data_IF_737603708283
#
_entry.id   IF_737603708283
#
_cell.length_a   1.000
_cell.length_b   1.000
_cell.length_c   1.000
_cell.angle_alpha   90.00
_cell.angle_beta   90.00
_cell.angle_gamma   90.00
#
_symmetry.space_group_name_H-M   'P 1'
#
loop_
_entity.id
_entity.type
_entity.pdbx_description
1 polymer ?
#
# COMPACT_ATOMS: atom_id res chain seq x y z
N UNK A 1 3.08 5.50 -26.39
CA UNK A 1 3.20 4.73 -24.76
C UNK A 1 2.29 4.00 -24.60
N UNK A 2 2.59 2.73 -23.66
CA UNK A 2 1.70 1.58 -23.14
C UNK A 2 1.20 1.96 -22.36
N UNK A 3 -0.58 1.49 -21.56
CA UNK A 3 -1.14 1.66 -20.80
C UNK A 3 -1.80 0.49 -21.14
N UNK A 4 -2.08 0.38 -19.49
CA UNK A 4 -3.35 -0.76 -19.48
C UNK A 4 -4.33 -0.55 -18.58
N UNK A 5 -5.74 -0.71 -18.87
CA UNK A 5 -6.87 -0.29 -17.84
C UNK A 5 -7.29 -1.65 -17.67
N UNK A 6 -7.39 -1.89 -16.01
CA UNK A 6 -8.15 -3.22 -15.55
C UNK A 6 -8.48 -2.65 -14.55
N UNK A 7 -10.12 -3.21 -14.61
CA UNK A 7 -11.04 -3.00 -13.10
C UNK A 7 -10.52 -3.25 -12.21
N UNK A 8 -10.51 -2.41 -10.76
CA UNK A 8 -9.96 -2.86 -10.01
C UNK A 8 -10.68 -2.58 -8.35
N UNK A 9 -11.02 -3.24 -7.37
CA UNK A 9 -11.24 -2.80 -5.94
C UNK A 9 -11.32 -1.43 -5.32
N UNK A 10 -12.05 -0.69 -5.03
CA UNK A 10 -11.84 0.80 -4.26
C UNK A 10 -10.83 1.13 -3.31
N UNK A 11 -10.87 -0.24 -2.06
CA UNK A 11 -9.69 -0.65 -1.78
C UNK A 11 -8.60 -0.77 -1.87
N UNK A 12 -7.87 -1.25 -3.12
CA UNK A 12 -6.71 -1.67 -4.12
C UNK A 12 -5.99 -0.21 -4.26
N UNK A 13 -7.24 1.00 -5.23
CA UNK A 13 -7.44 2.14 -4.96
C UNK A 13 -6.94 2.79 -4.19
N UNK A 14 -7.19 2.90 -3.38
CA UNK A 14 -6.55 3.54 -2.03
C UNK A 14 -5.17 3.15 -1.65
N UNK A 15 -5.10 1.92 -1.72
CA UNK A 15 -3.81 1.32 -1.12
C UNK A 15 -3.13 1.98 -1.88
N UNK A 16 -3.02 1.39 -3.57
CA UNK A 16 -1.61 2.06 -4.42
C UNK A 16 -1.91 3.64 -4.56
N UNK A 17 -2.75 4.39 -4.06
CA UNK A 17 -2.83 5.59 -4.17
C UNK A 17 -1.71 6.00 -2.93
N UNK A 18 -2.01 5.33 -1.71
CA UNK A 18 -1.33 5.43 0.09
C UNK A 18 -0.14 5.44 -0.47
N UNK A 19 0.21 4.16 -1.04
CA UNK A 19 1.75 3.35 -1.11
C UNK A 19 2.35 4.94 -2.16
N UNK A 20 2.11 5.09 -3.07
CA UNK A 20 2.32 6.19 -4.12
C UNK A 20 3.07 7.60 -3.82
N UNK A 21 2.27 7.93 -2.37
CA UNK A 21 2.32 9.04 -1.81
C UNK A 21 3.77 8.79 -1.02
N UNK A 22 3.66 7.90 -0.46
CA UNK A 22 4.82 7.12 0.04
C UNK A 22 6.21 7.26 -0.53
N UNK A 23 5.73 6.78 -1.88
CA UNK A 23 6.99 6.51 -2.49
C UNK A 23 7.54 7.83 -2.82
N UNK A 24 6.75 8.76 -3.04
CA UNK A 24 7.29 10.06 -3.66
C UNK A 24 7.91 11.02 -2.26
N UNK A 25 7.27 11.11 -1.36
CA UNK A 25 8.54 11.10 -0.62
C UNK A 25 9.58 10.43 0.20
N UNK A 26 9.82 9.60 -0.02
CA UNK A 26 11.02 8.60 0.11
C UNK A 26 12.04 8.41 -0.89
N UNK A 27 11.80 8.73 -2.15
CA UNK A 27 12.13 8.31 -3.03
C UNK A 27 13.07 9.55 -3.95
N UNK A 28 14.42 9.60 -4.46
CA UNK A 28 14.91 11.06 -4.43
C UNK A 28 15.39 11.21 -6.09
N UNK A 29 14.99 9.92 -6.56
CA UNK A 29 15.52 9.64 -8.27
C UNK A 29 14.51 10.06 -8.98
N UNK A 30 15.23 10.89 -9.37
CA UNK A 30 14.62 11.88 -10.73
C UNK A 30 13.76 10.91 -11.76
N UNK A 31 14.37 10.05 -12.48
CA UNK A 31 13.75 8.82 -12.80
C UNK A 31 12.64 8.00 -12.67
N UNK A 32 12.86 7.68 -10.96
CA UNK A 32 12.02 6.87 -10.55
C UNK A 32 10.74 8.21 -10.12
N UNK A 33 11.29 9.06 -9.51
CA UNK A 33 10.03 10.38 -9.47
C UNK A 33 8.98 10.36 -10.99
N UNK A 34 9.44 10.26 -11.94
CA UNK A 34 8.81 10.66 -13.31
C UNK A 34 7.42 9.77 -13.39
N UNK A 35 7.98 8.44 -13.16
CA UNK A 35 6.93 7.55 -13.27
C UNK A 35 6.16 7.20 -11.54
N UNK A 36 6.78 7.70 -10.88
CA UNK A 36 5.76 7.52 -9.68
C UNK A 36 4.47 9.05 -9.39
N UNK A 37 5.15 10.49 -10.23
CA UNK A 37 4.12 10.85 -10.58
C UNK A 37 2.49 10.78 -10.93
N UNK A 38 3.48 10.28 -12.31
CA UNK A 38 2.90 9.64 -14.02
C UNK A 38 1.36 9.12 -13.11
N UNK A 39 2.06 7.96 -12.65
CA UNK A 39 1.08 6.85 -11.52
C UNK A 39 0.00 8.08 -10.86
N UNK A 40 0.37 8.89 -10.32
CA UNK A 40 -0.52 9.77 -9.04
C UNK A 40 -1.20 10.19 -9.78
N UNK A 41 -0.98 10.87 -10.96
CA UNK A 41 -1.60 11.58 -12.15
C UNK A 41 -3.08 10.78 -12.75
N UNK A 42 -2.82 9.72 -12.88
CA UNK A 42 -3.36 8.47 -13.56
C UNK A 42 -4.82 8.40 -12.41
N UNK A 43 -4.12 8.23 -11.47
CA UNK A 43 -5.15 7.78 -10.77
C UNK A 43 -6.07 9.11 -9.81
N UNK A 44 -5.45 10.26 -9.57
CA UNK A 44 -6.10 11.08 -8.48
C UNK A 44 -7.55 11.47 -9.30
N UNK A 45 -7.76 11.47 -10.35
CA UNK A 45 -9.54 11.77 -10.84
C UNK A 45 -10.01 10.69 -9.77
N UNK A 46 -10.10 9.34 -9.73
CA UNK A 46 -10.58 8.71 -9.36
C UNK A 46 -10.79 8.31 -8.01
N UNK A 47 -9.64 8.78 -7.13
CA UNK A 47 -9.47 9.45 -5.93
C UNK A 47 -10.46 10.59 -5.92
N UNK A 48 -10.79 11.21 -6.40
CA UNK A 48 -11.42 12.43 -6.04
C UNK A 48 -12.69 12.37 -6.44
N UNK A 49 -12.87 11.23 -6.50
CA UNK A 49 -14.61 10.59 -7.41
C UNK A 49 -15.07 10.02 -5.91
N UNK A 50 -14.58 9.66 -5.60
CA UNK A 50 -15.26 9.04 -4.22
C UNK A 50 -14.84 9.78 -2.52
N UNK A 51 -15.79 9.83 -1.83
CA UNK A 51 -15.95 11.00 -0.47
C UNK A 51 -15.50 9.95 0.60
N UNK A 52 -14.53 9.19 1.01
CA UNK A 52 -13.72 8.87 1.88
C UNK A 52 -13.28 9.44 3.02
N UNK A 53 -14.08 9.43 4.22
CA UNK A 53 -13.34 9.95 5.57
C UNK A 53 -11.76 9.84 5.54
N UNK A 54 -11.36 11.04 5.85
CA UNK A 54 -9.83 11.25 6.18
C UNK A 54 -9.28 10.31 7.41
N UNK A 55 -10.31 9.73 8.37
CA UNK A 55 -10.33 8.95 9.20
C UNK A 55 -9.40 7.88 8.32
N UNK A 56 -10.28 6.88 7.97
CA UNK A 56 -9.48 5.78 6.87
C UNK A 56 -8.60 6.22 5.66
N UNK A 57 -8.94 7.05 5.12
CA UNK A 57 -7.39 6.83 4.33
C UNK A 57 -6.59 7.79 5.06
N UNK A 58 -5.71 7.89 6.21
CA UNK A 58 -4.63 8.02 7.34
C UNK A 58 -4.53 6.31 8.03
N UNK A 59 -5.54 5.68 8.55
CA UNK A 59 -5.63 4.62 8.56
C UNK A 59 -4.41 4.05 7.31
N UNK A 60 -5.11 3.94 6.29
CA UNK A 60 -4.20 3.15 4.92
C UNK A 60 -2.62 4.07 5.20
N UNK A 61 -2.75 5.14 5.02
CA UNK A 61 -1.21 5.28 4.77
C UNK A 61 -0.67 4.87 6.36
N UNK A 62 -0.93 5.05 7.45
CA UNK A 62 -0.21 5.21 8.77
C UNK A 62 0.15 2.95 8.29
N UNK A 63 -0.60 2.08 7.83
CA UNK A 63 -0.66 0.93 7.69
C UNK A 63 0.40 0.71 6.33
N UNK A 64 0.59 1.48 6.04
CA UNK A 64 1.77 1.42 4.65
C UNK A 64 2.93 2.14 4.68
N UNK A 65 2.70 3.00 5.57
CA UNK A 65 4.35 3.30 6.40
C UNK A 65 4.66 2.32 7.37
N UNK A 66 4.08 1.89 8.19
CA UNK A 66 4.71 0.64 9.20
C UNK A 66 5.24 -0.48 8.50
N UNK A 67 4.31 -1.04 6.75
CA UNK A 67 5.10 -2.02 6.27
C UNK A 67 6.47 -1.58 5.30
N UNK A 68 6.20 -0.27 5.07
CA UNK A 68 7.81 0.23 4.53
C UNK A 68 8.66 0.12 5.59
N UNK A 69 8.59 0.64 6.87
CA UNK A 69 9.99 0.35 7.69
C UNK A 69 9.85 -0.55 7.98
N UNK A 70 8.79 -1.46 7.93
CA UNK A 70 9.30 -2.92 8.34
C UNK A 70 10.39 -3.98 7.10
N UNK A 71 9.40 -3.71 5.97
CA UNK A 71 10.51 -4.05 4.52
C UNK A 71 11.67 -3.37 4.64
N UNK A 72 11.98 -2.21 5.26
CA UNK A 72 13.68 -1.47 5.32
C UNK A 72 14.13 -2.12 6.15
N UNK A 73 13.73 -2.30 7.32
CA UNK A 73 14.61 -2.93 8.51
C UNK A 73 14.90 -4.69 8.30
N UNK A 74 14.46 -5.27 7.76
CA UNK A 74 14.30 -6.88 7.10
C UNK A 74 15.01 -7.52 6.21
N UNK A 75 14.88 -5.72 5.31
CA UNK A 75 16.14 -6.00 4.09
C UNK A 75 17.75 -5.95 4.18
N UNK A 76 18.01 -4.87 5.46
CA UNK A 76 19.04 -4.57 5.79
C UNK A 76 19.67 -5.60 6.78
N UNK A 77 18.70 -6.51 7.39
CA UNK A 77 18.83 -7.83 8.07
C UNK A 77 19.44 -8.56 7.76
N UNK A 78 18.71 -8.97 6.12
CA UNK A 78 18.93 -10.30 5.12
C UNK A 78 20.29 -9.63 4.42
N UNK A 79 20.84 -8.52 4.37
CA UNK A 79 21.93 -8.09 3.77
C UNK A 79 23.31 -8.00 4.77
N UNK A 80 22.99 -7.83 6.11
CA UNK A 80 23.88 -8.11 7.22
C UNK A 80 24.24 -9.50 7.47
N UNK A 81 23.24 -10.14 7.06
CA UNK A 81 22.93 -12.22 7.31
C UNK A 81 23.06 -12.00 8.72
N UNK A 82 21.79 -11.21 9.39
CA UNK A 82 21.72 -11.19 10.78
C UNK A 82 20.13 -11.97 10.87
N UNK A 83 20.30 -13.18 11.02
CA UNK A 83 19.06 -13.80 11.04
C UNK A 83 18.59 -14.33 12.53
N UNK A 84 18.74 -13.24 13.43
CA UNK A 84 18.43 -13.01 14.93
C UNK A 84 17.17 -13.27 15.54
N UNK A 85 16.80 -12.93 16.95
CA UNK A 85 15.27 -12.56 17.10
C UNK A 85 14.35 -12.04 16.47
N UNK A 86 15.65 -10.80 16.06
CA UNK A 86 14.40 -9.02 15.70
C UNK A 86 14.19 -10.05 13.85
N UNK A 87 15.04 -10.52 13.18
CA UNK A 87 14.43 -10.73 12.05
C UNK A 87 13.81 -11.68 11.99
N UNK A 88 13.40 -12.50 13.23
CA UNK A 88 12.57 -13.64 12.96
C UNK A 88 11.10 -12.53 13.71
N UNK A 89 10.89 -11.55 14.43
CA UNK A 89 9.55 -10.60 14.57
C UNK A 89 9.26 -9.93 13.28
N UNK A 90 10.20 -9.43 12.55
CA UNK A 90 10.11 -8.57 11.40
C UNK A 90 9.53 -9.34 10.55
N UNK A 91 9.83 -10.60 9.99
CA UNK A 91 9.10 -11.60 9.51
C UNK A 91 8.03 -11.77 9.87
N UNK A 92 7.75 -11.96 11.01
CA UNK A 92 6.19 -12.48 11.54
C UNK A 92 5.14 -10.92 11.02
N UNK A 93 5.67 -9.49 11.61
CA UNK A 93 4.88 -8.46 11.40
C UNK A 93 4.93 -8.40 9.77
N UNK A 94 5.30 -8.87 8.44
CA UNK A 94 5.21 -8.65 8.10
C UNK A 94 3.66 -8.77 6.86
N UNK A 95 3.28 -10.54 7.48
CA UNK A 95 2.37 -10.80 7.31
C UNK A 95 1.19 -10.28 7.99
N UNK A 96 1.21 -9.75 9.25
CA UNK A 96 0.37 -9.34 10.55
C UNK A 96 -0.16 -8.70 10.24
N UNK A 97 0.37 -7.39 9.25
CA UNK A 97 0.57 -5.94 9.28
C UNK A 97 -0.22 -6.28 7.74
N UNK A 98 0.16 -7.11 7.35
CA UNK A 98 -0.60 -7.03 5.62
C UNK A 98 -1.86 -7.72 5.92
N UNK A 99 -1.93 -8.00 6.83
CA UNK A 99 -3.61 -8.82 7.24
C UNK A 99 -4.47 -7.84 7.52
N UNK A 100 -3.52 -6.18 8.42
CA UNK A 100 -4.40 -5.58 9.04
C UNK A 100 -4.66 -4.37 7.72
N UNK A 101 -3.69 -4.20 6.63
CA UNK A 101 -4.02 -3.54 5.83
C UNK A 101 -5.10 -4.34 4.84
N UNK A 102 -5.44 -5.74 4.60
CA UNK A 102 -6.32 -6.12 3.78
C UNK A 102 -8.25 -5.59 4.47
N UNK A 103 -7.63 -5.83 5.95
CA UNK A 103 -9.10 -5.30 6.77
C UNK A 103 -9.39 -3.78 6.16
N UNK A 104 -8.57 -3.28 6.20
CA UNK A 104 -8.50 -1.77 5.99
C UNK A 104 -9.28 -1.65 4.20
N UNK A 105 -8.37 -2.66 3.67
CA UNK A 105 -9.23 -2.51 2.03
C UNK A 105 -10.56 -3.04 2.04
N UNK A 106 -10.61 -3.94 3.07
CA UNK A 106 -12.31 -4.47 2.98
C UNK A 106 -12.85 -3.31 3.36
N UNK A 107 -12.66 -2.60 4.42
CA UNK A 107 -13.10 -1.80 4.92
C UNK A 107 -14.07 -0.88 4.19
N UNK A 108 -12.95 -0.04 3.21
CA UNK A 108 -13.35 0.79 2.03
C UNK A 108 -14.24 -0.13 0.87
N UNK A 109 -13.55 -1.32 0.79
CA UNK A 109 -14.93 -2.02 -0.51
C UNK A 109 -16.38 -1.88 0.21
N UNK A 110 -16.38 -2.07 1.06
CA UNK A 110 -17.49 -2.24 2.08
C UNK A 110 -18.43 -0.55 2.36
N UNK A 111 -17.70 0.51 2.54
CA UNK A 111 -18.20 1.62 2.76
C UNK A 111 -18.81 2.11 1.36
N UNK A 112 -17.88 2.23 0.15
CA UNK A 112 -17.98 2.45 -1.05
C UNK A 112 -19.04 1.48 -1.82
N UNK A 113 -19.13 0.35 -1.52
CA UNK A 113 -19.93 -0.90 -1.93
C UNK A 113 -19.03 -1.00 -3.58
N UNK A 114 -17.80 -1.65 -3.17
CA UNK A 114 -16.95 -1.61 -4.43
C UNK A 114 -17.55 -2.70 -5.10
N UNK A 115 -17.52 -3.15 -6.48
CA UNK A 115 -18.08 -4.12 -7.44
C UNK A 115 -17.20 -4.98 -7.12
N UNK A 116 -15.94 -4.58 -7.37
CA UNK A 116 -14.83 -5.49 -7.28
C UNK A 116 -14.16 -5.79 -5.93
N UNK A 117 -14.25 -6.83 -5.16
CA UNK A 117 -13.37 -7.23 -3.56
C UNK A 117 -12.72 -8.85 -3.66
N UNK A 118 -11.20 -8.07 -3.58
CA UNK A 118 -10.22 -9.15 -3.28
C UNK A 118 -10.29 -10.08 -2.42
N UNK A 119 -10.54 -11.64 -2.32
CA UNK A 119 -10.92 -12.32 -1.29
C UNK A 119 -9.20 -13.06 -0.93
N UNK A 120 -9.56 -13.18 0.38
CA UNK A 120 -8.36 -14.80 1.03
C UNK A 120 -8.80 -15.64 1.05
N UNK A 121 -7.89 -16.48 0.97
CA UNK A 121 -8.22 -17.89 0.95
C UNK A 121 -7.72 -18.65 1.83
N UNK A 122 -6.90 -17.84 2.76
CA UNK A 122 -6.79 -18.22 4.13
C UNK A 122 -7.45 -17.85 5.25
N UNK A 123 -7.74 -18.61 6.58
CA UNK A 123 -8.40 -18.07 7.50
C UNK A 123 -7.57 -17.34 9.02
#
# INVERSE_FOLDING_TARGET
>A
MNICNVPISIGELYDKYSILLIKKEKINENDKLYFINKEIEYLQPFINKFNLSLEIVEKMRAINEKLWNIEDEIRIKEQTQEFDERFITLARMVYITNDERHKIKCEINTIINSEIREMKSYK
#
